data_IF_371764260093
#
_entry.id   IF_371764260093
#
_cell.length_a   1.000
_cell.length_b   1.000
_cell.length_c   1.000
_cell.angle_alpha   90.00
_cell.angle_beta   90.00
_cell.angle_gamma   90.00
#
_symmetry.space_group_name_H-M   'P 1'
#
loop_
_entity.id
_entity.type
_entity.pdbx_description
1 polymer ?
#
# COMPACT_ATOMS: atom_id res chain seq x y z
N UNK A 1 20.52 2.18 -5.86
CA UNK A 1 19.97 0.79 -6.33
C UNK A 1 18.82 0.65 -5.58
N UNK A 2 18.09 1.74 -4.50
CA UNK A 2 16.56 1.22 -4.29
C UNK A 2 15.60 1.47 -5.22
N UNK A 3 15.93 2.60 -5.91
CA UNK A 3 14.87 3.40 -6.92
C UNK A 3 14.52 2.30 -8.00
N UNK A 4 15.42 1.43 -8.44
CA UNK A 4 15.36 0.60 -9.75
C UNK A 4 14.72 -0.48 -8.77
N UNK A 5 14.53 -1.18 -7.85
CA UNK A 5 14.26 -2.04 -6.98
C UNK A 5 12.60 -1.83 -7.49
N UNK A 6 12.23 -0.65 -6.79
CA UNK A 6 10.50 -0.31 -6.79
C UNK A 6 10.25 -0.18 -7.94
N UNK A 7 10.84 0.65 -8.87
CA UNK A 7 10.61 0.57 -10.32
C UNK A 7 10.10 -0.63 -10.99
N UNK A 8 10.78 -1.78 -10.61
CA UNK A 8 10.51 -3.34 -11.32
C UNK A 8 9.88 -3.70 -10.88
N UNK A 9 9.09 -3.51 -9.11
CA UNK A 9 8.28 -4.14 -9.09
C UNK A 9 7.05 -3.81 -9.11
N UNK A 10 6.63 -1.93 -9.30
CA UNK A 10 5.42 -1.26 -9.75
C UNK A 10 5.16 -2.08 -11.33
N UNK A 11 6.35 -1.76 -12.02
CA UNK A 11 5.74 -2.46 -13.54
C UNK A 11 5.24 -4.04 -13.87
N UNK A 12 6.24 -4.68 -13.23
CA UNK A 12 5.62 -6.34 -12.99
C UNK A 12 4.35 -6.17 -11.97
N UNK A 13 4.05 -5.47 -11.27
CA UNK A 13 2.81 -5.84 -10.57
C UNK A 13 1.72 -5.23 -11.67
N UNK A 14 1.71 -4.15 -12.23
CA UNK A 14 1.27 -3.85 -13.56
C UNK A 14 0.69 -4.52 -14.71
N UNK A 15 1.70 -4.99 -15.22
CA UNK A 15 2.22 -6.04 -16.31
C UNK A 15 0.71 -7.75 -15.50
N UNK A 16 1.10 -7.61 -14.50
CA UNK A 16 0.52 -8.86 -13.96
C UNK A 16 -0.95 -8.46 -13.99
N UNK A 17 -1.37 -7.06 -13.63
CA UNK A 17 -2.92 -6.77 -13.65
C UNK A 17 -3.20 -6.68 -14.58
N UNK A 18 -2.49 -6.07 -15.79
CA UNK A 18 -3.30 -6.20 -17.04
C UNK A 18 -3.20 -7.33 -17.97
N UNK A 19 -2.45 -8.46 -17.30
CA UNK A 19 -2.33 -9.99 -17.89
C UNK A 19 -3.76 -10.66 -17.54
N UNK A 20 -3.88 -9.98 -16.07
CA UNK A 20 -4.84 -11.07 -15.79
C UNK A 20 -6.31 -10.42 -16.56
N UNK A 21 -6.71 -8.77 -16.51
CA UNK A 21 -7.88 -8.21 -16.87
C UNK A 21 -8.04 -8.52 -18.56
N UNK A 22 -6.93 -9.22 -19.34
CA UNK A 22 -7.01 -9.14 -20.87
C UNK A 22 -8.16 -9.82 -21.14
N UNK A 23 -8.65 -9.43 -22.28
CA UNK A 23 -9.93 -10.27 -23.11
C UNK A 23 -9.69 -12.00 -22.76
N UNK A 24 -8.32 -12.13 -23.12
CA UNK A 24 -8.14 -14.18 -23.52
C UNK A 24 -7.49 -14.48 -22.17
N UNK A 25 -7.57 -13.89 -21.07
CA UNK A 25 -6.68 -14.41 -19.78
C UNK A 25 -8.00 -15.53 -19.42
N UNK A 26 -6.68 -16.54 -18.94
CA UNK A 26 -7.38 -17.65 -18.52
C UNK A 26 -6.89 -18.15 -17.34
N UNK A 27 -6.93 -17.20 -16.42
CA UNK A 27 -6.32 -16.94 -14.31
C UNK A 27 -7.67 -17.88 -14.21
N UNK A 28 -7.41 -19.05 -13.43
CA UNK A 28 -8.49 -19.31 -12.59
C UNK A 28 -7.94 -19.36 -11.04
N UNK A 29 -9.12 -18.93 -10.14
CA UNK A 29 -8.88 -19.50 -8.93
C UNK A 29 -9.88 -19.91 -8.44
N UNK A 30 -8.76 -20.60 -7.50
CA UNK A 30 -9.63 -22.07 -6.12
C UNK A 30 -8.92 -21.74 -4.98
N UNK A 31 -9.75 -22.69 -4.19
CA UNK A 31 -9.81 -22.99 -3.11
C UNK A 31 -9.64 -23.98 -2.67
N UNK A 32 -8.29 -24.49 -1.83
CA UNK A 32 -8.44 -26.33 -2.03
C UNK A 32 -8.36 -25.84 -0.25
N UNK A 33 -9.00 -27.34 0.35
CA UNK A 33 -8.59 -27.82 1.57
C UNK A 33 -7.11 -27.68 2.10
N UNK A 34 -7.38 -27.11 3.18
CA UNK A 34 -5.64 -27.13 3.97
C UNK A 34 -5.56 -28.16 4.50
N UNK A 35 -4.37 -28.60 3.47
CA UNK A 35 -2.95 -29.92 4.07
C UNK A 35 -2.08 -29.22 4.90
N UNK A 36 -1.68 -29.95 5.99
CA UNK A 36 -0.74 -29.41 6.44
C UNK A 36 0.62 -29.65 5.43
N UNK A 37 1.27 -28.57 5.04
CA UNK A 37 2.14 -28.95 4.29
C UNK A 37 3.60 -29.28 4.67
N UNK A 38 3.42 -30.80 5.16
CA UNK A 38 4.78 -30.82 5.37
C UNK A 38 6.09 -30.77 4.35
N UNK A 39 7.07 -29.67 5.29
CA UNK A 39 8.39 -29.06 4.30
C UNK A 39 9.07 -30.77 3.60
N UNK A 40 9.29 -30.54 2.45
CA UNK A 40 10.08 -31.38 1.83
C UNK A 40 9.25 -32.51 0.52
N UNK A 41 8.01 -31.88 0.07
CA UNK A 41 7.29 -32.70 -0.91
C UNK A 41 7.61 -32.01 -2.55
N UNK A 42 8.65 -32.17 -2.80
CA UNK A 42 8.61 -31.84 -4.73
C UNK A 42 8.18 -33.27 -5.15
N UNK A 43 7.07 -34.06 -5.32
CA UNK A 43 6.76 -35.14 -6.42
C UNK A 43 5.78 -35.10 -6.97
N UNK A 44 5.75 -35.32 -8.02
CA UNK A 44 4.29 -35.34 -8.65
C UNK A 44 3.08 -35.57 -7.81
N UNK A 45 3.24 -36.43 -7.00
CA UNK A 45 2.28 -36.67 -5.89
C UNK A 45 1.57 -35.92 -5.46
N UNK A 46 2.32 -34.79 -5.09
CA UNK A 46 1.85 -33.11 -4.47
C UNK A 46 1.10 -32.92 -5.54
N UNK A 47 1.15 -32.68 -6.60
CA UNK A 47 0.15 -32.44 -7.40
C UNK A 47 -1.10 -32.59 -7.38
N UNK A 48 -0.97 -33.67 -7.63
CA UNK A 48 -2.22 -34.67 -7.85
C UNK A 48 -2.99 -34.43 -6.35
N UNK A 49 -2.27 -34.03 -5.27
CA UNK A 49 -2.87 -33.72 -3.76
C UNK A 49 -3.58 -32.73 -3.94
N UNK A 50 -2.73 -31.68 -4.39
CA UNK A 50 -3.30 -30.34 -4.39
C UNK A 50 -4.91 -30.16 -5.22
N UNK A 51 -4.82 -31.15 -6.88
CA UNK A 51 -5.81 -31.12 -7.81
C UNK A 51 -7.32 -32.17 -6.56
N UNK A 52 -6.89 -32.86 -6.33
CA UNK A 52 -8.09 -33.45 -5.29
C UNK A 52 -8.66 -32.85 -4.23
N UNK A 53 -7.85 -31.73 -3.91
CA UNK A 53 -8.15 -31.18 -2.60
C UNK A 53 -8.85 -29.65 -3.29
N UNK A 54 -9.26 -29.42 -4.52
CA UNK A 54 -9.78 -28.26 -5.01
C UNK A 54 -11.21 -28.41 -4.24
N UNK A 55 -11.72 -27.68 -3.61
CA UNK A 55 -13.19 -27.43 -2.94
C UNK A 55 -14.44 -26.46 -4.05
N UNK A 56 -13.20 -25.35 -4.71
CA UNK A 56 -13.98 -24.55 -5.47
C UNK A 56 -12.81 -24.01 -6.97
N UNK A 57 -13.69 -23.96 -7.38
CA UNK A 57 -12.54 -23.03 -8.65
C UNK A 57 -13.59 -22.24 -9.82
N UNK A 58 -12.67 -21.01 -9.69
CA UNK A 58 -13.98 -20.13 -10.84
C UNK A 58 -12.78 -19.49 -11.57
N UNK A 59 -13.03 -18.79 -12.72
CA UNK A 59 -12.32 -18.29 -13.47
C UNK A 59 -12.17 -16.53 -13.10
N UNK A 60 -11.46 -16.28 -13.38
CA UNK A 60 -11.08 -14.39 -12.91
C UNK A 60 -11.83 -13.36 -13.60
N UNK A 61 -12.27 -12.90 -13.49
CA UNK A 61 -12.70 -12.23 -14.56
C UNK A 61 -12.21 -10.82 -14.45
N UNK A 62 -12.43 -10.11 -15.39
CA UNK A 62 -11.60 -8.58 -15.29
C UNK A 62 -12.18 -7.65 -14.60
N UNK A 63 -13.35 -7.68 -13.64
CA UNK A 63 -14.23 -7.06 -12.63
C UNK A 63 -13.46 -7.65 -11.19
N UNK A 64 -13.03 -8.88 -11.39
CA UNK A 64 -12.40 -9.60 -10.10
C UNK A 64 -11.62 -8.98 -9.76
N UNK A 65 -10.57 -8.04 -10.29
CA UNK A 65 -9.31 -7.76 -9.82
C UNK A 65 -9.33 -6.50 -9.55
N UNK A 66 -8.56 -5.51 -8.86
CA UNK A 66 -8.45 -4.39 -8.92
C UNK A 66 -7.14 -3.94 -8.19
N UNK A 67 -6.83 -3.04 -8.26
CA UNK A 67 -5.00 -2.82 -7.52
C UNK A 67 -5.82 -2.14 -6.04
N UNK A 68 -5.36 -2.81 -5.33
CA UNK A 68 -5.73 -1.86 -3.53
C UNK A 68 -4.40 -0.87 -3.28
N UNK A 69 -4.49 -0.03 -2.40
CA UNK A 69 -3.80 0.71 -1.19
C UNK A 69 -4.01 0.56 0.05
N UNK A 70 -3.09 0.67 1.14
CA UNK A 70 -3.33 0.60 2.47
C UNK A 70 -3.83 2.24 2.70
N UNK A 71 -4.94 1.76 3.25
CA UNK A 71 -5.78 3.10 4.10
C UNK A 71 -4.88 3.32 5.40
N UNK A 72 -4.39 4.78 5.21
CA UNK A 72 -3.54 5.15 6.72
C UNK A 72 -4.46 6.60 7.06
N UNK A 73 -5.65 6.65 7.30
CA UNK A 73 -6.22 7.63 7.95
C UNK A 73 -5.57 8.10 9.13
N UNK A 74 -5.71 10.40 8.58
CA UNK A 74 -5.07 10.84 9.48
C UNK A 74 -5.21 10.91 10.70
N UNK A 75 -4.93 10.93 12.10
CA UNK A 75 -4.89 10.91 12.71
C UNK A 75 -3.52 12.25 14.23
N UNK A 76 -4.22 13.26 14.83
CA UNK A 76 -3.38 14.25 15.51
C UNK A 76 -2.91 13.91 16.39
N UNK A 77 -1.86 14.09 16.41
CA UNK A 77 -0.31 13.56 17.24
C UNK A 77 0.32 12.85 16.72
N UNK A 78 0.10 12.09 15.84
CA UNK A 78 0.86 11.08 15.09
C UNK A 78 2.24 11.72 14.22
N UNK A 79 3.12 11.13 14.07
CA UNK A 79 4.12 11.41 13.38
C UNK A 79 4.37 10.58 11.63
N UNK A 80 4.31 11.60 10.80
CA UNK A 80 4.27 11.26 9.53
C UNK A 80 5.94 12.16 8.76
N UNK A 81 6.33 10.63 8.06
CA UNK A 81 7.35 11.33 6.97
C UNK A 81 6.77 11.74 5.92
N UNK A 82 7.84 12.38 5.47
CA UNK A 82 8.12 13.32 4.07
C UNK A 82 7.99 12.09 2.74
N UNK A 83 7.81 12.47 1.67
CA UNK A 83 7.38 11.68 0.67
C UNK A 83 9.10 11.62 0.13
N UNK A 84 9.90 10.19 -0.04
CA UNK A 84 11.12 10.75 -0.79
C UNK A 84 10.90 9.62 -1.74
N UNK A 85 11.13 9.93 -2.95
CA UNK A 85 10.98 9.37 -4.02
C UNK A 85 12.49 8.50 -4.49
N UNK A 86 13.43 8.61 -3.73
CA UNK A 86 14.65 7.69 -3.76
C UNK A 86 14.14 6.10 -2.99
N UNK A 87 13.02 6.07 -2.64
CA UNK A 87 12.44 4.55 -1.99
C UNK A 87 12.42 4.44 -0.53
N UNK A 88 12.12 3.51 -0.64
CA UNK A 88 11.93 2.95 0.94
C UNK A 88 12.46 3.38 1.91
N UNK A 89 12.05 3.87 3.38
CA UNK A 89 12.88 3.73 4.33
C UNK A 89 13.71 3.08 4.77
N UNK A 90 14.76 3.13 5.26
CA UNK A 90 15.83 2.49 5.77
C UNK A 90 15.51 1.81 6.42
N UNK A 91 15.65 0.26 6.61
CA UNK A 91 15.35 -0.68 7.29
C UNK A 91 16.54 -0.74 8.30
N UNK A 92 16.13 0.33 9.77
CA UNK A 92 17.01 0.49 10.43
C UNK A 92 15.95 1.34 11.76
N UNK A 93 14.62 1.67 11.46
CA UNK A 93 14.06 2.07 12.13
C UNK A 93 13.08 1.09 13.00
N UNK A 94 13.61 0.71 14.10
CA UNK A 94 12.66 -0.01 14.61
C UNK A 94 11.62 0.32 14.88
N UNK A 95 9.94 -0.44 14.71
CA UNK A 95 9.23 0.08 15.13
C UNK A 95 7.91 0.97 14.37
N UNK A 96 7.67 0.77 12.95
CA UNK A 96 6.63 1.15 12.28
C UNK A 96 6.86 1.57 10.33
N UNK A 97 5.90 1.39 10.24
CA UNK A 97 5.92 1.40 8.76
C UNK A 97 5.81 3.25 8.56
N UNK A 98 6.95 3.46 7.92
CA UNK A 98 6.79 5.43 7.29
C UNK A 98 5.62 5.73 6.76
N UNK A 99 4.16 6.24 7.20
CA UNK A 99 3.49 6.60 6.49
C UNK A 99 3.83 7.99 6.15
N UNK A 100 3.63 7.84 4.60
CA UNK A 100 3.94 9.70 4.32
C UNK A 100 2.44 10.10 3.30
N UNK A 101 1.68 9.30 3.06
CA UNK A 101 0.47 9.37 2.60
C UNK A 101 -0.78 8.97 3.97
N UNK A 102 -1.98 9.81 3.78
CA UNK A 102 -3.01 9.84 5.24
C UNK A 102 -3.89 10.12 4.02
N UNK A 103 -5.08 9.87 4.16
CA UNK A 103 -6.58 9.95 4.56
C UNK A 103 -7.56 10.80 5.28
N UNK A 104 -8.21 11.83 4.83
CA UNK A 104 -9.20 12.50 6.33
C UNK A 104 -10.53 11.86 5.87
N UNK A 105 -11.03 12.58 6.88
CA UNK A 105 -12.92 11.82 7.30
C UNK A 105 -13.33 12.07 6.14
N UNK A 106 -13.10 13.28 5.34
CA UNK A 106 -14.18 13.75 3.92
C UNK A 106 -13.34 12.39 2.50
N UNK A 107 -12.92 11.35 3.02
CA UNK A 107 -11.80 10.74 1.84
C UNK A 107 -10.87 11.37 1.00
N UNK A 108 -10.14 12.46 1.08
CA UNK A 108 -9.58 13.12 0.63
C UNK A 108 -8.18 12.71 0.94
N UNK A 109 -7.17 12.29 0.05
CA UNK A 109 -5.51 11.59 0.40
C UNK A 109 -4.76 12.38 0.15
N UNK A 110 -4.10 12.92 0.96
CA UNK A 110 -3.12 13.86 0.96
C UNK A 110 -1.39 12.97 0.96
N UNK A 111 -0.51 13.28 0.59
CA UNK A 111 0.99 12.99 0.57
C UNK A 111 1.51 14.03 1.61
N UNK A 112 2.49 13.75 2.14
CA UNK A 112 3.38 14.56 3.18
C UNK A 112 4.47 15.19 2.52
N UNK A 113 4.35 16.15 2.11
CA UNK A 113 5.75 16.85 1.42
C UNK A 113 6.79 17.32 2.07
N UNK A 114 6.43 17.74 3.38
CA UNK A 114 7.44 18.24 4.70
C UNK A 114 7.16 18.31 5.34
N UNK A 115 8.03 17.71 6.60
CA UNK A 115 7.35 17.73 7.89
C UNK A 115 8.87 18.60 8.71
N UNK A 116 7.93 19.18 9.34
CA UNK A 116 9.26 20.22 10.33
C UNK A 116 9.42 20.35 11.56
N UNK A 117 10.79 20.22 12.07
CA UNK A 117 11.30 19.54 13.55
C UNK A 117 11.41 20.94 14.51
N UNK A 118 10.09 21.73 14.39
CA UNK A 118 10.41 23.11 15.32
C UNK A 118 10.22 22.42 16.53
N UNK A 119 9.85 21.94 17.22
CA UNK A 119 9.21 21.33 19.20
C UNK A 119 9.09 20.51 19.51
N UNK A 120 9.00 19.44 18.69
CA UNK A 120 9.21 18.13 19.04
C UNK A 120 9.62 17.13 18.24
N UNK A 121 10.97 16.66 18.59
CA UNK A 121 11.71 16.04 18.05
C UNK A 121 11.50 14.28 18.20
N UNK A 122 10.72 13.39 17.54
CA UNK A 122 10.81 12.13 17.49
C UNK A 122 12.26 11.80 17.91
N UNK A 123 12.84 10.48 17.69
CA UNK A 123 14.31 9.99 17.46
C UNK A 123 14.75 10.81 16.13
N UNK A 124 14.07 10.98 15.14
CA UNK A 124 14.83 11.36 13.98
C UNK A 124 14.43 12.85 13.58
N UNK A 125 14.06 13.62 14.74
CA UNK A 125 13.78 15.31 14.47
C UNK A 125 12.52 15.44 13.78
N UNK A 126 11.45 14.72 13.93
CA UNK A 126 10.13 14.74 12.95
C UNK A 126 9.28 15.53 14.21
N UNK A 127 8.35 16.47 13.99
CA UNK A 127 7.17 16.71 14.80
C UNK A 127 5.70 16.51 14.46
N UNK A 128 4.68 16.16 15.28
CA UNK A 128 3.40 15.15 15.63
C UNK A 128 2.69 16.82 14.96
N UNK A 129 2.36 15.64 13.91
CA UNK A 129 1.02 16.51 13.47
C UNK A 129 -0.13 16.31 14.14
N UNK A 130 -0.29 17.67 14.14
CA UNK A 130 -1.75 18.26 14.85
C UNK A 130 -2.93 18.88 14.42
N UNK A 131 -2.55 19.71 12.50
CA UNK A 131 -3.44 20.33 12.07
C UNK A 131 -3.93 19.42 11.21
N UNK A 132 -5.31 19.58 11.03
CA UNK A 132 -5.74 18.04 9.54
C UNK A 132 -5.24 18.54 8.35
N UNK A 133 -4.94 18.39 7.47
CA UNK A 133 -5.31 18.29 6.11
C UNK A 133 -6.02 18.08 5.48
N UNK A 134 -6.41 19.99 4.19
CA UNK A 134 -7.83 19.85 3.69
C UNK A 134 -7.45 20.20 2.34
N UNK A 135 -8.81 20.11 1.53
CA UNK A 135 -8.07 21.43 0.22
C UNK A 135 -7.92 22.37 0.19
N UNK A 136 -8.22 23.29 1.71
CA UNK A 136 -8.03 24.82 1.97
C UNK A 136 -6.53 24.99 2.39
N UNK A 137 -6.01 24.47 2.62
CA UNK A 137 -4.49 24.17 3.03
C UNK A 137 -3.37 23.88 1.73
N UNK A 138 -4.43 22.90 1.26
CA UNK A 138 -3.17 22.85 -0.21
C UNK A 138 -2.18 22.87 -0.23
N UNK A 139 -0.56 22.20 0.30
CA UNK A 139 0.65 22.57 -0.64
C UNK A 139 1.16 23.91 0.57
N UNK A 140 0.61 23.73 1.45
CA UNK A 140 0.88 25.27 2.34
C UNK A 140 1.12 24.37 3.70
N UNK A 141 2.62 25.00 4.41
CA UNK A 141 3.16 25.18 5.55
C UNK A 141 2.03 25.04 6.76
N UNK A 142 2.02 24.57 7.62
CA UNK A 142 0.50 24.17 8.45
C UNK A 142 1.17 24.96 9.76
N UNK A 143 0.36 25.56 10.52
CA UNK A 143 1.37 25.99 12.18
C UNK A 143 2.19 24.49 12.88
N UNK A 144 1.99 23.28 12.58
CA UNK A 144 2.33 22.13 13.41
C UNK A 144 3.78 22.04 12.44
N UNK A 145 3.78 22.27 11.26
CA UNK A 145 4.82 22.40 10.41
C UNK A 145 5.10 21.52 9.40
N UNK A 146 4.22 21.32 9.38
CA UNK A 146 3.17 19.86 7.71
C UNK A 146 3.01 20.88 6.66
N UNK A 147 3.57 20.34 5.05
CA UNK A 147 2.93 20.79 4.18
C UNK A 147 2.48 19.51 3.51
N UNK A 148 1.12 19.36 3.55
CA UNK A 148 0.23 18.48 2.62
C UNK A 148 -0.25 18.95 1.40
N UNK A 149 -0.09 18.15 0.28
CA UNK A 149 -0.40 18.10 -1.08
C UNK A 149 -1.41 17.23 -0.96
N UNK A 150 -2.64 17.65 -1.49
CA UNK A 150 -3.78 16.81 -2.42
C UNK A 150 -3.65 16.25 -3.35
N UNK A 151 -3.85 15.38 -3.68
CA UNK A 151 -3.79 13.82 -4.24
C UNK A 151 -5.32 13.50 -5.15
N UNK A 152 -6.09 12.94 -4.53
CA UNK A 152 -7.49 12.91 -5.15
C UNK A 152 -8.59 12.59 -4.00
N UNK A 153 -9.72 12.52 -4.24
CA UNK A 153 -11.07 12.03 -3.41
C UNK A 153 -11.30 10.73 -3.86
N UNK A 154 -11.22 9.51 -2.79
CA UNK A 154 -12.11 8.19 -3.03
C UNK A 154 -13.80 8.84 -2.80
N UNK A 155 -13.90 7.88 -4.17
CA UNK A 155 -15.42 8.04 -4.10
C UNK A 155 -15.99 6.60 -3.65
N UNK A 156 -16.65 6.57 -2.46
CA UNK A 156 -17.61 5.29 -2.15
C UNK A 156 -17.88 5.20 -2.66
N UNK A 157 -17.76 3.76 -3.52
CA UNK A 157 -18.80 2.98 -4.36
C UNK A 157 -20.31 2.35 -2.96
N UNK A 158 -21.39 3.57 -3.22
CA UNK A 158 -22.40 3.06 -2.28
C UNK A 158 -23.10 1.85 -3.02
#
# INVERSE_FOLDING_TARGET
MSSTLRSIGIETAKTLYDTIRGRDSNFLFFLGGAETVTENKNTIDDDNGIWENINFLQKVRDTDVSIVARRVNWSSGTVYYPYDSSGIPESGMSGGEKNYYVMNEDNEVFVCMSANARNRKDQFGLSNSTVKPTRGNNNTVLSDGYRWKFLYKVDLAE
#
